data_IF_523981725039
#
_entry.id   IF_523981725039
#
_cell.length_a   1.000
_cell.length_b   1.000
_cell.length_c   1.000
_cell.angle_alpha   90.00
_cell.angle_beta   90.00
_cell.angle_gamma   90.00
#
_symmetry.space_group_name_H-M   'P 1'
#
loop_
_entity.id
_entity.type
_entity.pdbx_description
1 polymer ?
#
# COMPACT_ATOMS: atom_id res chain seq x y z
N UNK A 1 30.47 6.71 2.84
CA UNK A 1 29.85 7.74 1.57
C UNK A 1 29.83 9.05 2.42
N UNK A 2 29.94 10.21 1.66
CA UNK A 2 29.66 11.82 2.09
C UNK A 2 28.16 11.63 2.22
N UNK A 3 28.28 12.88 3.46
CA UNK A 3 26.99 12.94 3.97
C UNK A 3 25.80 13.48 2.43
N UNK A 4 26.24 14.14 2.20
CA UNK A 4 25.53 14.45 1.03
C UNK A 4 24.89 13.54 -0.26
N UNK A 5 26.09 12.80 -0.47
CA UNK A 5 25.66 11.46 -1.39
C UNK A 5 24.15 10.65 -0.57
N UNK A 6 24.28 10.45 1.24
CA UNK A 6 23.53 9.67 1.41
C UNK A 6 22.19 10.94 1.09
N UNK A 7 22.08 11.99 1.68
CA UNK A 7 20.83 12.62 1.55
C UNK A 7 20.14 12.61 0.13
N UNK A 8 21.10 12.87 -0.39
CA UNK A 8 20.63 12.84 -1.99
C UNK A 8 19.94 11.30 -2.34
N UNK A 9 20.52 10.34 -2.33
CA UNK A 9 20.12 9.29 -2.32
C UNK A 9 18.11 8.91 -1.29
N UNK A 10 18.42 9.51 -0.18
CA UNK A 10 17.63 9.43 0.18
C UNK A 10 16.27 10.33 -0.10
N UNK A 11 16.64 11.18 -0.12
CA UNK A 11 15.32 12.19 -1.44
C UNK A 11 14.88 11.30 -2.34
N UNK A 12 15.57 10.63 -2.88
CA UNK A 12 15.32 10.18 -4.75
C UNK A 12 14.47 8.39 -4.18
N UNK A 13 14.60 7.90 -2.88
CA UNK A 13 13.82 7.22 -2.34
C UNK A 13 12.38 7.81 -2.55
N UNK A 14 12.33 8.54 -0.95
CA UNK A 14 11.40 9.14 -1.01
C UNK A 14 9.99 9.27 -2.51
N UNK A 15 10.86 10.19 -2.84
CA UNK A 15 10.07 10.69 -4.24
C UNK A 15 9.82 9.15 -5.03
N UNK A 16 10.58 8.42 -5.28
CA UNK A 16 9.79 7.05 -5.57
C UNK A 16 9.13 6.23 -5.24
N UNK A 17 9.23 6.11 -3.99
CA UNK A 17 8.03 6.30 -2.95
C UNK A 17 6.46 6.64 -2.90
N UNK A 18 6.92 7.94 -3.24
CA UNK A 18 5.56 8.86 -3.43
C UNK A 18 4.74 8.59 -4.59
N UNK A 19 5.77 8.45 -5.99
CA UNK A 19 5.29 8.31 -7.25
C UNK A 19 4.42 7.03 -7.50
N UNK A 20 4.79 5.97 -6.36
CA UNK A 20 4.24 4.23 -6.03
C UNK A 20 3.20 5.01 -5.81
N UNK A 21 2.81 5.82 -4.84
CA UNK A 21 1.69 5.97 -3.69
C UNK A 21 0.85 6.61 -4.54
N UNK A 22 1.19 7.79 -5.25
CA UNK A 22 0.13 8.80 -6.07
C UNK A 22 -0.49 7.40 -7.13
N UNK A 23 0.45 6.26 -7.81
CA UNK A 23 -0.36 5.60 -8.41
C UNK A 23 -1.10 4.92 -7.83
N UNK A 24 -1.19 4.08 -6.59
CA UNK A 24 -1.97 3.96 -5.62
C UNK A 24 -3.32 4.48 -5.54
N UNK A 25 -3.40 6.14 -5.15
CA UNK A 25 -4.18 6.67 -4.83
C UNK A 25 -5.66 6.93 -6.35
N UNK A 26 -4.56 6.88 -7.41
CA UNK A 26 -5.52 6.87 -8.70
C UNK A 26 -6.07 5.79 -9.23
N UNK A 27 -5.68 4.65 -8.48
CA UNK A 27 -6.50 3.67 -9.00
C UNK A 27 -7.44 3.13 -7.75
N UNK A 28 -7.40 3.26 -6.74
CA UNK A 28 -8.01 2.97 -4.96
C UNK A 28 -9.46 3.62 -5.66
N UNK A 29 -10.34 2.49 -5.07
CA UNK A 29 -12.06 3.23 -5.26
C UNK A 29 -11.98 3.67 -4.08
N UNK A 30 -12.13 4.94 -4.54
CA UNK A 30 -13.22 6.14 -3.54
C UNK A 30 -14.82 6.41 -3.31
N UNK A 31 -15.22 5.98 -2.08
CA UNK A 31 -16.26 5.77 -1.48
C UNK A 31 -16.39 7.23 -0.55
N UNK A 32 -15.53 6.97 0.73
CA UNK A 32 -15.24 8.18 1.56
C UNK A 32 -14.58 8.49 1.74
N UNK A 33 -13.30 8.67 0.94
CA UNK A 33 -11.86 8.99 1.64
C UNK A 33 -10.98 8.28 2.09
N UNK A 34 -11.90 7.21 2.53
CA UNK A 34 -10.95 7.11 3.77
C UNK A 34 -9.94 5.91 3.51
N UNK A 35 -10.28 5.00 2.55
CA UNK A 35 -8.83 4.30 1.82
C UNK A 35 -8.35 5.11 1.54
N UNK A 36 -8.08 6.21 0.01
CA UNK A 36 -7.27 6.60 -0.35
C UNK A 36 -6.67 7.51 0.57
N UNK A 37 -6.57 8.02 1.68
CA UNK A 37 -6.16 9.09 2.31
C UNK A 37 -5.12 8.41 3.33
N UNK A 38 -5.59 7.00 3.63
CA UNK A 38 -4.92 5.82 4.45
C UNK A 38 -3.44 5.64 3.84
N UNK A 39 -3.62 5.79 2.50
CA UNK A 39 -2.15 5.24 1.16
C UNK A 39 -0.84 6.53 1.49
N UNK A 40 0.33 5.35 1.57
CA UNK A 40 1.42 6.13 1.79
C UNK A 40 2.12 5.43 1.75
N UNK A 41 3.69 5.97 2.74
CA UNK A 41 5.10 5.23 2.73
C UNK A 41 5.70 6.09 3.97
N UNK A 42 6.50 5.28 4.46
CA UNK A 42 7.57 5.87 5.54
C UNK A 42 8.54 5.05 6.09
N UNK A 43 9.71 5.79 6.62
CA UNK A 43 10.50 5.43 7.26
C UNK A 43 10.36 4.41 8.18
N UNK A 44 10.90 2.80 8.57
CA UNK A 44 10.03 1.76 9.16
C UNK A 44 9.18 1.31 9.04
N UNK A 45 8.28 1.30 10.02
CA UNK A 45 7.06 0.17 10.53
C UNK A 45 6.03 0.99 9.84
N UNK A 46 5.12 1.00 8.73
CA UNK A 46 4.40 0.96 8.74
C UNK A 46 2.74 1.46 10.02
N UNK A 47 1.47 2.12 9.44
CA UNK A 47 0.44 1.74 10.97
C UNK A 47 0.11 0.31 11.20
N UNK A 48 -0.84 -0.10 11.45
CA UNK A 48 -0.91 -1.00 12.29
C UNK A 48 -2.72 -1.47 11.38
N UNK A 49 -2.47 -2.30 10.84
CA UNK A 49 -4.04 -2.82 9.93
C UNK A 49 -3.53 -2.57 8.71
N UNK A 50 -2.41 -2.18 8.31
CA UNK A 50 -2.29 -1.93 6.78
C UNK A 50 -1.73 -2.71 5.62
N UNK A 51 -1.80 -3.23 4.93
CA UNK A 51 -1.00 -3.78 3.69
C UNK A 51 0.50 -3.43 3.24
N UNK A 52 1.20 -4.09 3.52
CA UNK A 52 2.74 -3.45 3.10
C UNK A 52 3.19 -3.73 2.57
N UNK A 53 4.09 -3.18 1.54
CA UNK A 53 5.28 -3.90 1.00
C UNK A 53 6.92 -2.80 1.92
N UNK A 54 7.70 -3.84 2.39
CA UNK A 54 9.06 -3.17 1.98
C UNK A 54 9.75 -2.70 1.10
N UNK A 55 10.31 -1.94 0.59
CA UNK A 55 11.22 -1.23 -0.54
C UNK A 55 12.47 -1.32 0.16
N UNK A 56 13.64 -2.40 0.13
CA UNK A 56 15.18 -2.27 0.70
C UNK A 56 15.63 -2.02 -0.86
N UNK A 57 16.26 -0.39 -0.52
CA UNK A 57 17.72 0.00 -1.50
C UNK A 57 18.15 0.58 -0.92
N UNK A 58 19.39 0.17 -0.24
CA UNK A 58 20.20 0.94 0.37
C UNK A 58 21.48 -0.30 -0.12
N UNK A 59 22.31 0.75 -0.79
CA UNK A 59 23.64 0.31 -0.80
C UNK A 59 24.33 1.17 0.42
N UNK A 60 23.95 1.61 1.10
CA UNK A 60 24.04 2.81 2.10
C UNK A 60 23.59 2.33 3.46
N UNK A 61 23.04 1.21 3.61
CA UNK A 61 22.82 0.44 5.07
C UNK A 61 21.94 0.26 5.99
N UNK A 62 21.48 -0.67 6.87
CA UNK A 62 20.65 -1.58 7.40
C UNK A 62 18.90 -0.17 7.84
N UNK A 63 19.35 0.82 8.01
CA UNK A 63 18.53 1.67 8.88
C UNK A 63 17.46 2.92 7.68
N UNK A 64 18.02 2.09 6.13
CA UNK A 64 17.27 2.98 5.29
C UNK A 64 16.21 2.20 4.19
N UNK A 65 15.54 1.50 5.36
CA UNK A 65 13.92 0.97 4.54
C UNK A 65 12.90 2.01 4.50
N UNK A 66 12.04 2.21 3.54
CA UNK A 66 10.72 2.69 2.95
C UNK A 66 10.16 1.11 3.04
N UNK A 67 9.12 1.64 4.00
CA UNK A 67 7.75 0.82 3.90
C UNK A 67 6.77 1.73 3.05
N UNK A 68 5.61 0.91 2.12
CA UNK A 68 4.56 1.15 1.35
C UNK A 68 3.70 0.89 1.80
N UNK A 69 2.58 1.36 2.50
CA UNK A 69 1.64 1.07 2.50
C UNK A 69 0.14 1.63 2.18
N UNK A 70 -1.27 0.80 2.65
CA UNK A 70 -2.29 1.00 2.32
C UNK A 70 -3.17 0.61 3.33
N UNK A 71 -3.90 1.04 4.27
CA UNK A 71 -4.98 0.89 5.18
C UNK A 71 -4.72 1.16 6.43
N UNK A 72 -5.65 1.30 7.36
CA UNK A 72 -5.15 2.11 9.04
C UNK A 72 -6.22 1.04 9.75
N UNK A 73 -5.97 1.28 10.99
CA UNK A 73 -7.12 0.96 12.07
C UNK A 73 -8.74 1.33 11.30
N UNK A 74 -8.78 2.17 10.76
CA UNK A 74 -10.12 2.25 9.95
C UNK A 74 -10.08 1.48 8.98
N UNK A 75 -9.28 1.83 7.77
CA UNK A 75 -9.03 1.37 6.75
C UNK A 75 -8.91 -0.17 6.67
N UNK A 76 -8.71 -1.07 7.62
CA UNK A 76 -8.33 -2.32 7.45
C UNK A 76 -9.33 -3.09 6.48
N UNK A 77 -9.97 -2.69 5.83
CA UNK A 77 -10.37 -3.34 4.94
C UNK A 77 -9.62 -3.37 3.17
N UNK A 78 -8.93 -2.28 3.19
CA UNK A 78 -7.68 -1.87 1.88
C UNK A 78 -7.41 -3.63 1.51
N UNK A 79 -7.10 -5.01 1.98
CA UNK A 79 -7.31 -6.01 1.78
C UNK A 79 -8.10 -6.54 1.08
N UNK A 80 -9.30 -6.87 1.04
CA UNK A 80 -10.63 -6.71 1.01
C UNK A 80 -10.98 -6.39 -0.44
N UNK A 81 -10.49 -5.05 -0.69
CA UNK A 81 -10.68 -4.32 -1.92
C UNK A 81 -9.50 -4.54 -2.72
N UNK A 82 -8.49 -4.84 -2.17
CA UNK A 82 -7.35 -5.67 -3.34
C UNK A 82 -7.78 -6.89 -3.96
N UNK A 83 -7.89 -7.64 -3.37
CA UNK A 83 -8.19 -8.61 -3.44
C UNK A 83 -9.49 -9.54 -3.72
N UNK A 84 -10.29 -9.04 -3.29
CA UNK A 84 -12.14 -9.34 -3.32
C UNK A 84 -12.11 -10.02 -2.10
N UNK A 85 -13.82 -10.98 -1.74
CA UNK A 85 -14.04 -11.44 -0.88
C UNK A 85 -14.68 -12.73 -1.93
N UNK A 86 -14.91 -13.48 -1.23
CA UNK A 86 -15.52 -15.20 -1.99
C UNK A 86 -17.42 -14.71 -1.51
N UNK A 87 -17.91 -15.48 -2.67
CA UNK A 87 -19.43 -15.74 -2.26
C UNK A 87 -19.77 -16.52 -1.31
N UNK A 88 -20.54 -16.30 0.18
CA UNK A 88 -20.83 -16.88 1.31
C UNK A 88 -22.10 -17.19 1.90
N UNK A 89 -22.80 -17.67 2.49
CA UNK A 89 -24.15 -17.92 3.33
C UNK A 89 -23.67 -17.50 4.96
N UNK A 90 -23.92 -16.20 4.48
CA UNK A 90 -24.40 -15.68 5.88
C UNK A 90 -24.96 -16.10 7.41
N UNK A 91 -23.68 -15.75 8.53
CA UNK A 91 -24.15 -16.71 9.45
C UNK A 91 -24.77 -15.60 10.48
N UNK A 92 -25.08 -15.55 11.91
CA UNK A 92 -25.31 -14.56 12.93
C UNK A 92 -26.54 -14.46 12.49
N UNK A 93 -27.04 -12.75 12.57
CA UNK A 93 -28.51 -12.11 12.63
C UNK A 93 -29.03 -12.35 11.06
N UNK A 94 -27.94 -12.70 10.28
CA UNK A 94 -28.93 -12.79 9.21
C UNK A 94 -28.65 -14.33 8.53
N UNK A 95 -29.13 -15.15 9.13
CA UNK A 95 -28.52 -16.68 9.23
C UNK A 95 -28.96 -17.11 8.04
N UNK A 96 -28.60 -17.57 7.14
CA UNK A 96 -29.05 -18.98 5.94
C UNK A 96 -29.01 -17.74 4.14
N UNK A 97 -28.74 -16.10 4.96
CA UNK A 97 -28.92 -15.21 3.36
C UNK A 97 -27.49 -15.40 2.91
N UNK A 98 -27.59 -14.86 1.26
CA UNK A 98 -26.40 -15.40 0.51
C UNK A 98 -26.03 -14.06 0.53
N UNK A 99 -24.92 -13.99 0.73
CA UNK A 99 -23.69 -12.93 0.44
C UNK A 99 -23.01 -12.60 -1.26
N UNK A 100 -23.06 -11.68 -1.93
CA UNK A 100 -22.49 -11.77 -3.24
C UNK A 100 -20.76 -11.77 -2.86
N UNK A 101 -20.37 -11.52 -2.11
CA UNK A 101 -19.03 -11.12 -1.81
C UNK A 101 -18.60 -9.69 -2.54
N UNK A 102 -17.54 -9.18 -2.62
CA UNK A 102 -16.25 -8.35 -3.63
C UNK A 102 -16.03 -8.68 -4.53
N UNK A 103 -16.18 -7.82 -5.91
CA UNK A 103 -15.26 -7.66 -7.03
C UNK A 103 -13.43 -7.55 -6.31
N UNK A 104 -12.79 -7.88 -7.05
CA UNK A 104 -11.68 -7.49 -6.63
C UNK A 104 -11.10 -5.94 -7.70
N UNK A 105 -10.66 -5.32 -6.74
CA UNK A 105 -10.61 -4.16 -7.36
C UNK A 105 -8.74 -3.64 -7.04
N UNK A 106 -7.64 -4.31 -7.48
CA UNK A 106 -6.53 -4.28 -7.48
C UNK A 106 -6.05 -2.71 -7.70
N UNK A 107 -5.21 -2.44 -6.48
CA UNK A 107 -4.50 -0.89 -6.93
C UNK A 107 -2.90 -0.96 -6.09
N UNK A 108 -2.78 -1.83 -4.84
CA UNK A 108 -1.36 -1.49 -4.20
C UNK A 108 -0.44 -2.35 -5.10
N UNK A 109 -0.85 -3.47 -5.22
CA UNK A 109 0.73 -4.53 -5.70
C UNK A 109 0.80 -4.37 -7.51
N UNK A 110 -0.08 -3.86 -8.05
CA UNK A 110 -0.07 -3.52 -9.56
C UNK A 110 0.52 -2.07 -9.88
N UNK A 111 0.38 -1.43 -8.76
CA UNK A 111 1.30 -0.19 -8.88
C UNK A 111 2.97 0.05 -8.56
N UNK A 112 2.59 -0.53 -7.45
CA UNK A 112 4.03 -1.06 -6.88
C UNK A 112 4.68 -1.76 -8.23
N UNK A 113 4.28 -2.61 -8.47
CA UNK A 113 5.20 -3.64 -9.66
C UNK A 113 5.20 -2.67 -11.22
N UNK A 114 4.27 -1.80 -11.62
CA UNK A 114 4.56 -1.02 -12.49
C UNK A 114 5.73 0.31 -12.37
N UNK A 115 5.50 0.49 -11.37
CA UNK A 115 6.60 1.21 -11.11
C UNK A 115 8.02 0.86 -10.48
N UNK A 116 8.53 -0.47 -9.82
CA UNK A 116 9.58 -0.83 -9.05
C UNK A 116 10.70 -0.85 -10.01
N UNK A 117 10.81 -0.93 -11.00
CA UNK A 117 11.83 -0.82 -12.03
C UNK A 117 12.21 0.37 -12.72
N UNK A 118 11.40 1.14 -12.43
CA UNK A 118 11.90 2.50 -12.68
C UNK A 118 12.50 3.43 -11.54
N UNK A 119 12.04 2.76 -10.35
CA UNK A 119 12.51 3.04 -8.97
C UNK A 119 13.68 2.87 -9.12
N UNK A 120 14.67 1.70 -9.72
CA UNK A 120 15.74 0.99 -9.31
C UNK A 120 16.94 1.33 -10.66
N UNK A 121 16.35 2.63 -11.38
CA UNK A 121 17.43 3.20 -11.83
C UNK A 121 18.48 4.68 -11.79
#
# INVERSE_FOLDING_TARGET
MPQIAQDLIRKAMERSAEEICDMMRNLVPVDDMVLHDSIGWTWGKAPPGSITIASVDSLVGDDTTITIYAGNKEAYYARWVEFGTTRFTNKGMFAGTKNPGQGKQPFFYVSWRAKKKSTKR
#
